data_IF_332162510476
#
_entry.id   IF_332162510476
#
_cell.length_a   1.000
_cell.length_b   1.000
_cell.length_c   1.000
_cell.angle_alpha   90.00
_cell.angle_beta   90.00
_cell.angle_gamma   90.00
#
_symmetry.space_group_name_H-M   'P 1'
#
loop_
_entity.id
_entity.type
_entity.pdbx_description
1 polymer ?
#
# COMPACT_ATOMS: atom_id res chain seq x y z
N UNK A 1 7.83 46.86 -8.24
CA UNK A 1 8.27 45.69 -8.13
C UNK A 1 7.06 44.24 -7.53
N UNK A 2 6.68 43.76 -8.50
CA UNK A 2 5.31 43.01 -8.68
C UNK A 2 5.60 41.28 -8.72
N UNK A 3 7.14 40.99 -8.97
CA UNK A 3 6.87 39.37 -9.49
C UNK A 3 7.18 38.59 -7.81
N UNK A 4 7.45 39.35 -6.85
CA UNK A 4 7.18 38.58 -5.64
C UNK A 4 5.94 38.04 -5.07
N UNK A 5 5.01 38.56 -5.83
CA UNK A 5 3.62 38.21 -5.22
C UNK A 5 3.43 37.04 -6.38
N UNK A 6 3.63 36.99 -7.35
CA UNK A 6 3.05 35.90 -8.12
C UNK A 6 3.92 34.52 -7.93
N UNK A 7 4.99 34.76 -7.60
CA UNK A 7 6.15 33.57 -7.13
C UNK A 7 5.51 32.78 -5.00
N UNK A 8 4.78 34.12 -4.05
CA UNK A 8 4.10 33.91 -3.67
C UNK A 8 3.18 32.79 -3.77
N UNK A 9 1.73 32.98 -4.50
CA UNK A 9 0.68 32.66 -5.33
C UNK A 9 1.27 30.80 -6.19
N UNK A 10 2.12 31.13 -6.14
CA UNK A 10 2.61 29.51 -6.94
C UNK A 10 2.94 28.75 -6.15
N UNK A 11 4.06 29.11 -4.81
CA UNK A 11 4.24 28.26 -3.78
C UNK A 11 2.93 27.56 -2.95
N UNK A 12 2.22 28.76 -2.99
CA UNK A 12 1.07 28.13 -1.61
C UNK A 12 -0.11 27.59 -2.92
N UNK A 13 -0.14 27.25 -3.99
CA UNK A 13 -0.73 26.49 -4.90
C UNK A 13 -0.17 25.19 -4.85
N UNK A 14 0.95 25.48 -4.98
CA UNK A 14 1.78 24.33 -5.27
C UNK A 14 1.57 22.93 -3.72
N UNK A 15 2.01 23.76 -2.74
CA UNK A 15 1.76 23.61 -1.56
C UNK A 15 0.51 22.72 -1.23
N UNK A 16 -0.82 23.51 -1.02
CA UNK A 16 -1.98 22.97 -1.48
C UNK A 16 -2.15 21.93 -2.68
N UNK A 17 -1.73 22.04 -3.53
CA UNK A 17 -1.50 20.55 -4.22
C UNK A 17 -0.77 19.48 -3.74
N UNK A 18 0.70 19.54 -3.04
CA UNK A 18 0.62 18.35 -2.33
C UNK A 18 0.30 18.15 -1.16
N UNK A 19 -0.69 18.51 -0.30
CA UNK A 19 -1.18 18.51 0.69
C UNK A 19 -2.40 17.74 -0.18
N UNK A 20 -2.84 17.84 -0.90
CA UNK A 20 -4.45 16.88 -1.30
C UNK A 20 -3.71 15.50 -2.17
N UNK A 21 -2.02 15.55 -2.95
CA UNK A 21 -1.76 14.11 -3.48
C UNK A 21 -1.50 13.31 -1.98
N UNK A 22 -0.61 14.15 -1.13
CA UNK A 22 -0.36 13.47 0.25
C UNK A 22 -1.59 12.63 1.02
N UNK A 23 -2.72 13.25 0.51
CA UNK A 23 -3.70 13.07 2.03
C UNK A 23 -4.32 11.61 0.74
N UNK A 24 -5.07 12.22 -0.44
CA UNK A 24 -5.31 10.82 -1.29
C UNK A 24 -3.96 9.69 -0.98
N UNK A 25 -3.27 9.78 -1.29
CA UNK A 25 -2.31 8.76 -0.96
C UNK A 25 -2.15 8.17 0.27
N UNK A 26 -2.67 8.76 1.29
CA UNK A 26 -2.67 8.41 2.57
C UNK A 26 -4.28 8.08 2.85
N UNK A 27 -5.25 7.98 2.43
CA UNK A 27 -6.67 7.22 2.00
C UNK A 27 -6.10 5.91 1.18
N UNK A 28 -5.84 6.36 0.42
CA UNK A 28 -5.67 4.86 -0.47
C UNK A 28 -4.50 3.85 0.27
N UNK A 29 -3.77 4.39 1.05
CA UNK A 29 -2.63 3.43 1.98
C UNK A 29 -3.69 2.91 2.95
N UNK A 30 -4.95 3.86 3.32
CA UNK A 30 -5.73 3.19 4.61
C UNK A 30 -6.70 2.00 4.12
N UNK A 31 -7.07 2.31 2.87
CA UNK A 31 -8.10 1.43 2.71
C UNK A 31 -7.45 -0.05 1.84
N UNK A 32 -6.71 0.30 1.22
CA UNK A 32 -5.18 -1.01 1.12
C UNK A 32 -5.12 -2.09 2.71
N UNK A 33 -4.72 -1.50 3.82
CA UNK A 33 -4.19 -1.69 5.26
C UNK A 33 -5.70 -2.88 5.22
N UNK A 34 -7.24 -1.68 5.00
CA UNK A 34 -7.95 -2.61 5.24
C UNK A 34 -8.84 -3.86 4.73
N UNK A 35 -8.33 -3.37 3.37
CA UNK A 35 -8.31 -4.93 2.66
C UNK A 35 -7.82 -6.30 2.74
N UNK A 36 -6.28 -5.62 3.53
CA UNK A 36 -5.27 -6.51 3.42
C UNK A 36 -5.65 -6.99 5.30
N UNK A 37 -6.06 -6.24 5.98
CA UNK A 37 -6.59 -7.11 7.41
C UNK A 37 -8.12 -7.73 7.00
N UNK A 38 -8.63 -7.80 6.06
CA UNK A 38 -9.81 -8.76 5.94
C UNK A 38 -9.16 -9.74 5.01
N UNK A 39 -8.29 -9.76 3.79
CA UNK A 39 -8.23 -11.13 3.83
C UNK A 39 -7.26 -11.74 4.57
N UNK A 40 -6.45 -11.27 5.63
CA UNK A 40 -5.59 -12.18 7.00
C UNK A 40 -6.92 -13.00 7.47
N UNK A 41 -8.15 -11.90 7.57
CA UNK A 41 -8.96 -12.75 8.77
C UNK A 41 -9.28 -13.79 8.07
N UNK A 42 -9.67 -13.73 7.05
CA UNK A 42 -10.20 -14.65 6.22
C UNK A 42 -9.40 -16.19 5.99
N UNK A 43 -8.26 -15.60 6.22
CA UNK A 43 -7.16 -16.72 5.94
C UNK A 43 -6.77 -17.88 7.22
N UNK A 44 -6.96 -17.13 8.29
CA UNK A 44 -7.45 -17.41 9.44
C UNK A 44 -8.66 -18.05 9.46
N UNK A 45 -9.40 -18.32 8.67
CA UNK A 45 -10.58 -19.01 9.09
C UNK A 45 -10.53 -20.77 8.80
N UNK A 46 -10.20 -21.79 9.84
CA UNK A 46 -10.37 -22.78 9.25
C UNK A 46 -10.82 -23.80 7.94
N UNK A 47 -9.76 -24.16 7.19
CA UNK A 47 -9.94 -24.78 5.76
C UNK A 47 -10.15 -23.73 4.92
N UNK A 48 -9.72 -22.30 4.85
CA UNK A 48 -9.68 -21.13 4.30
C UNK A 48 -8.65 -21.75 3.15
N UNK A 49 -8.60 -21.25 2.40
CA UNK A 49 -6.84 -21.35 0.93
C UNK A 49 -7.09 -19.91 0.28
N UNK A 50 -6.20 -20.02 0.19
CA UNK A 50 -5.92 -18.69 -0.78
C UNK A 50 -6.38 -18.37 -2.18
N UNK A 51 -6.96 -19.92 -2.59
CA UNK A 51 -8.24 -19.93 -3.91
C UNK A 51 -9.51 -19.46 -3.58
N UNK A 52 -9.56 -20.09 -2.66
CA UNK A 52 -11.29 -20.02 -1.68
C UNK A 52 -11.65 -18.63 -1.57
N UNK A 53 -10.22 -17.93 -0.72
CA UNK A 53 -10.50 -16.18 -0.64
C UNK A 53 -10.37 -15.45 -1.79
N UNK A 54 -9.38 -15.74 -2.61
CA UNK A 54 -9.83 -15.16 -3.50
C UNK A 54 -10.81 -15.10 -4.60
N UNK A 55 -10.84 -16.68 -4.83
CA UNK A 55 -12.46 -16.61 -5.48
C UNK A 55 -13.99 -15.90 -4.80
N UNK A 56 -14.03 -15.87 -3.42
CA UNK A 56 -14.47 -14.99 -2.51
C UNK A 56 -14.74 -13.77 -2.96
N UNK A 57 -13.34 -12.58 -2.72
CA UNK A 57 -13.35 -11.42 -3.16
C UNK A 57 -12.84 -10.56 -4.57
N UNK A 58 -13.11 -12.18 -5.52
CA UNK A 58 -13.26 -11.73 -6.85
C UNK A 58 -11.65 -11.27 -7.33
N UNK A 59 -10.33 -11.68 -6.61
CA UNK A 59 -9.21 -11.46 -7.15
C UNK A 59 -8.65 -12.53 -7.40
N UNK A 60 -7.41 -12.32 -7.99
CA UNK A 60 -6.52 -13.68 -8.34
C UNK A 60 -5.78 -13.97 -6.72
N UNK A 61 -5.38 -15.36 -7.18
CA UNK A 61 -4.88 -16.05 -6.07
C UNK A 61 -3.65 -15.16 -5.69
N UNK A 62 -2.82 -14.86 -6.59
CA UNK A 62 -1.36 -14.41 -6.32
C UNK A 62 -1.48 -12.97 -5.51
N UNK A 63 -2.46 -12.32 -6.03
CA UNK A 63 -2.85 -11.36 -4.87
C UNK A 63 -2.77 -11.52 -3.68
N UNK A 64 -3.78 -12.47 -3.29
CA UNK A 64 -4.14 -13.20 -1.82
C UNK A 64 -2.98 -13.57 -1.13
N UNK A 65 -1.89 -14.29 -2.23
CA UNK A 65 -0.33 -14.57 -1.62
C UNK A 65 0.41 -13.81 -1.20
N UNK A 66 0.40 -12.66 -2.28
CA UNK A 66 1.24 -11.58 -1.75
C UNK A 66 0.59 -10.96 -0.58
N UNK A 67 -0.64 -10.34 -0.38
CA UNK A 67 -0.90 -10.12 0.69
C UNK A 67 -0.65 -10.83 2.50
N UNK A 68 -0.91 -12.17 2.40
CA UNK A 68 -0.40 -13.09 3.25
C UNK A 68 0.76 -12.92 3.70
N UNK A 69 1.67 -12.96 2.56
CA UNK A 69 3.38 -12.76 2.48
C UNK A 69 3.70 -11.69 3.16
N UNK A 70 3.01 -10.62 3.11
CA UNK A 70 3.66 -9.29 3.12
C UNK A 70 2.96 -9.11 4.84
N UNK A 71 2.30 -9.73 5.22
CA UNK A 71 1.61 -9.55 7.02
C UNK A 71 1.93 -11.02 7.56
N UNK A 72 2.85 -11.86 7.37
CA UNK A 72 4.16 -12.56 7.63
C UNK A 72 5.19 -11.65 8.33
N UNK A 73 5.47 -10.80 7.62
CA UNK A 73 6.74 -9.89 7.81
C UNK A 73 6.87 -8.84 8.84
N UNK A 74 7.16 -9.07 10.20
CA UNK A 74 7.20 -7.83 11.11
C UNK A 74 8.44 -7.26 10.50
N UNK A 75 8.64 -6.40 10.25
CA UNK A 75 9.91 -5.91 9.61
C UNK A 75 10.46 -4.72 10.88
N UNK A 76 11.66 -5.15 11.54
CA UNK A 76 11.52 -4.30 12.51
C UNK A 76 13.14 -3.38 11.90
N UNK A 77 13.35 -3.40 10.95
CA UNK A 77 14.69 -2.58 10.46
C UNK A 77 14.35 -2.11 8.93
N UNK A 78 15.09 -0.93 8.89
CA UNK A 78 14.56 -0.43 7.26
C UNK A 78 16.07 -1.86 6.36
N UNK A 79 17.12 -1.90 6.83
CA UNK A 79 17.84 -3.01 5.96
C UNK A 79 16.93 -3.87 5.99
N UNK A 80 16.15 -5.03 6.51
CA UNK A 80 15.88 -6.11 6.57
C UNK A 80 14.31 -6.02 5.00
N UNK A 81 13.92 -4.43 4.89
CA UNK A 81 12.84 -3.96 4.02
C UNK A 81 13.77 -4.03 2.90
N UNK A 82 14.66 -3.76 2.61
CA UNK A 82 15.61 -3.53 0.98
C UNK A 82 15.76 -4.88 0.88
N UNK A 83 16.43 -5.59 1.42
CA UNK A 83 16.53 -6.95 1.26
C UNK A 83 15.55 -7.97 0.76
N UNK A 84 14.72 -7.57 1.52
CA UNK A 84 13.59 -8.50 0.73
C UNK A 84 12.92 -7.80 -0.58
N UNK A 85 13.31 -6.31 -0.72
CA UNK A 85 12.69 -6.11 -2.32
C UNK A 85 14.06 -6.60 -3.12
N UNK A 86 15.42 -7.03 -2.96
CA UNK A 86 16.08 -7.50 -3.56
C UNK A 86 16.01 -8.77 -3.78
N UNK A 87 15.30 -9.53 -3.22
CA UNK A 87 15.20 -11.00 -2.91
C UNK A 87 14.00 -11.49 -4.14
N UNK A 88 13.08 -10.94 -3.83
CA UNK A 88 11.67 -11.37 -4.16
C UNK A 88 11.42 -10.20 -5.72
N UNK A 89 11.68 -9.18 -5.94
CA UNK A 89 11.50 -7.80 -6.77
C UNK A 89 11.99 -8.20 -8.07
N UNK A 90 12.82 -10.15 -8.20
CA UNK A 90 12.71 -10.77 -9.91
C UNK A 90 11.35 -11.70 -9.57
N UNK A 91 10.70 -11.59 -9.97
CA UNK A 91 9.60 -12.57 -10.29
C UNK A 91 8.65 -11.98 -11.42
N UNK A 92 9.37 -11.88 -12.67
CA UNK A 92 8.71 -11.82 -14.28
C UNK A 92 9.43 -11.54 -14.83
#
# INVERSE_FOLDING_TARGET
>A
MPESDQYAQHRDRARGAIERMKRAADEERGARAERDAEVRAMLETPGATLGSVAHDLGVSKSLIAVIQREGRRPFTTVEEARRFLEEHGQQE
#
